data_IF_411728043650
#
_entry.id   IF_411728043650
#
_cell.length_a   1.000
_cell.length_b   1.000
_cell.length_c   1.000
_cell.angle_alpha   90.00
_cell.angle_beta   90.00
_cell.angle_gamma   90.00
#
_symmetry.space_group_name_H-M   'P 1'
#
loop_
_entity.id
_entity.type
_entity.pdbx_description
1 polymer ?
#
# COMPACT_ATOMS: atom_id res chain seq x y z
N UNK A 1 25.85 -2.14 -9.63
CA UNK A 1 24.42 -2.20 -8.60
C UNK A 1 23.47 -2.32 -9.64
N UNK A 2 22.37 -2.90 -9.38
CA UNK A 2 21.17 -2.36 -10.23
C UNK A 2 20.34 -1.92 -9.10
N UNK A 3 19.80 -0.81 -9.55
CA UNK A 3 18.66 0.00 -8.87
C UNK A 3 16.77 -0.47 -8.72
N UNK A 4 16.61 -1.26 -7.99
CA UNK A 4 15.52 -1.20 -7.30
C UNK A 4 15.03 -1.57 -6.11
N UNK A 5 13.39 -1.36 -6.35
CA UNK A 5 12.72 -1.07 -5.05
C UNK A 5 12.10 -2.73 -5.04
N UNK A 6 12.10 -3.49 -3.91
CA UNK A 6 11.26 -5.00 -3.19
C UNK A 6 10.12 -4.91 -2.97
N UNK A 7 9.70 -3.82 -1.95
CA UNK A 7 8.77 -3.42 -1.57
C UNK A 7 8.46 -1.88 -1.05
N UNK A 8 6.53 -1.39 -1.04
CA UNK A 8 6.67 -0.20 -0.97
C UNK A 8 5.61 -0.66 0.62
N UNK A 9 5.96 0.27 1.77
CA UNK A 9 4.94 -0.47 2.57
C UNK A 9 4.72 1.27 3.27
N UNK A 10 3.39 1.29 3.13
CA UNK A 10 2.45 1.77 4.16
C UNK A 10 1.58 1.57 5.08
N UNK A 11 2.23 2.65 6.42
CA UNK A 11 2.01 2.78 7.29
C UNK A 11 -0.16 3.14 7.76
N UNK A 12 -0.90 2.19 7.80
CA UNK A 12 -2.61 2.50 7.68
C UNK A 12 -2.73 2.07 9.37
N UNK A 13 -3.51 3.06 9.78
CA UNK A 13 -4.50 3.22 10.79
C UNK A 13 -5.73 2.12 11.01
N UNK A 14 -6.29 1.56 9.81
CA UNK A 14 -7.37 0.38 9.60
C UNK A 14 -6.85 -0.36 8.32
N UNK A 15 -6.84 -1.30 8.91
CA UNK A 15 -6.44 -2.68 7.81
C UNK A 15 -8.14 -2.82 6.96
N UNK A 16 -9.18 -2.72 7.83
CA UNK A 16 -10.40 -3.28 7.17
C UNK A 16 -10.18 -2.18 5.77
N UNK A 17 -10.32 -0.92 6.35
CA UNK A 17 -10.74 0.41 5.60
C UNK A 17 -9.42 0.26 4.47
N UNK A 18 -8.51 -0.02 4.39
CA UNK A 18 -7.46 -0.13 3.55
C UNK A 18 -7.90 -1.44 2.67
N UNK A 19 -8.04 -2.53 2.71
CA UNK A 19 -8.66 -3.58 2.23
C UNK A 19 -9.51 -2.96 1.62
N UNK A 20 -10.95 -2.35 2.12
CA UNK A 20 -11.89 -2.21 1.41
C UNK A 20 -11.51 -0.85 -0.09
N UNK A 21 -10.49 -0.01 0.37
CA UNK A 21 -10.11 0.53 -0.81
C UNK A 21 -9.46 0.24 -1.99
N UNK A 22 -8.74 -0.84 -1.57
CA UNK A 22 -7.92 -1.57 -2.95
C UNK A 22 -8.99 -2.74 -3.53
N UNK A 23 -9.49 -2.97 -2.62
CA UNK A 23 -10.39 -4.70 -3.19
C UNK A 23 -11.67 -4.00 -3.84
N UNK A 24 -12.46 -2.84 -3.36
CA UNK A 24 -13.74 -2.39 -3.61
C UNK A 24 -13.46 -1.48 -5.01
N UNK A 25 -12.38 -0.84 -4.56
CA UNK A 25 -11.80 1.06 -5.37
C UNK A 25 -10.89 0.39 -6.76
N UNK A 26 -9.87 -0.63 -6.72
CA UNK A 26 -8.74 -0.92 -7.25
C UNK A 26 -9.04 -2.26 -8.16
N UNK A 27 -10.32 -3.35 -7.26
CA UNK A 27 -10.12 -4.38 -7.90
C UNK A 27 -9.14 -5.24 -7.78
N UNK A 28 -8.65 -5.21 -6.53
CA UNK A 28 -6.58 -5.86 -6.55
C UNK A 28 -7.36 -6.65 -4.73
N UNK A 29 -6.80 -7.89 -5.54
CA UNK A 29 -6.93 -9.31 -4.74
C UNK A 29 -5.18 -9.11 -3.86
N UNK A 30 -5.52 -9.05 -2.36
CA UNK A 30 -3.73 -9.54 -1.34
C UNK A 30 -3.30 -10.90 -2.01
N UNK A 31 -2.76 -11.31 -2.11
CA UNK A 31 -1.26 -12.16 -1.95
C UNK A 31 -0.91 -12.51 -1.13
N UNK A 32 -1.37 -12.04 0.05
CA UNK A 32 -1.28 -12.43 1.62
C UNK A 32 -2.23 -11.63 2.63
N UNK A 33 -2.70 -11.89 3.29
CA UNK A 33 -3.14 -11.01 4.65
C UNK A 33 -3.31 -11.69 5.74
N UNK A 34 -3.45 -10.65 6.68
CA UNK A 34 -3.75 -11.23 8.05
C UNK A 34 -4.21 -10.47 9.11
N UNK A 35 -4.49 -10.20 10.32
CA UNK A 35 -4.94 -9.31 11.13
C UNK A 35 -3.98 -7.51 11.17
N UNK A 36 -2.99 -7.85 11.14
CA UNK A 36 -2.41 -6.50 10.95
C UNK A 36 -1.44 -6.17 9.72
N UNK A 37 -1.63 -7.17 8.53
CA UNK A 37 -0.58 -6.44 7.26
C UNK A 37 -1.74 -7.27 5.98
N UNK A 38 -1.61 -6.53 4.93
CA UNK A 38 -2.06 -6.83 3.66
C UNK A 38 -1.23 -6.91 2.31
N UNK A 39 -0.56 -7.48 1.73
CA UNK A 39 0.51 -7.71 0.85
C UNK A 39 -0.09 -7.73 -0.56
N UNK A 40 -0.19 -6.93 -1.62
CA UNK A 40 -0.55 -6.69 -3.16
C UNK A 40 0.71 -7.19 -4.03
N UNK A 41 0.53 -7.73 -4.88
CA UNK A 41 1.45 -7.91 -5.99
C UNK A 41 1.19 -6.96 -7.07
N UNK A 42 2.36 -6.53 -7.39
CA UNK A 42 2.58 -5.34 -8.50
C UNK A 42 3.04 -5.55 -9.82
N UNK A 43 3.66 -4.85 -10.46
CA UNK A 43 4.36 -5.50 -11.65
C UNK A 43 5.79 -5.20 -11.39
N UNK A 44 6.22 -6.13 -10.39
CA UNK A 44 7.86 -5.77 -10.23
C UNK A 44 8.33 -5.44 -8.65
N UNK A 45 7.30 -5.16 -7.59
CA UNK A 45 7.03 -5.26 -6.30
C UNK A 45 5.90 -5.53 -5.81
N UNK A 46 6.61 -5.68 -4.29
CA UNK A 46 4.91 -5.78 -3.61
C UNK A 46 4.30 -4.45 -2.32
N UNK A 47 3.20 -4.01 -2.93
CA UNK A 47 2.33 -2.98 -1.67
C UNK A 47 2.61 -3.39 -0.61
N UNK A 48 2.74 -3.01 0.36
CA UNK A 48 2.11 -3.44 1.90
C UNK A 48 1.42 -2.56 2.35
N UNK A 49 0.09 -2.77 2.99
CA UNK A 49 -0.43 -1.68 3.68
C UNK A 49 0.05 -2.08 5.32
N UNK A 50 0.45 -1.66 6.33
CA UNK A 50 0.52 -2.66 7.19
C UNK A 50 0.20 -1.63 8.86
N UNK A 51 -0.63 -2.03 9.78
CA UNK A 51 -0.73 -1.57 10.92
C UNK A 51 0.64 -0.29 11.20
N UNK A 52 0.17 1.46 11.40
CA UNK A 52 1.31 1.79 11.96
C UNK A 52 1.99 1.82 13.45
N UNK A 53 0.95 1.05 13.91
CA UNK A 53 1.90 1.01 15.06
C UNK A 53 2.86 -0.54 15.33
N UNK A 54 2.22 -1.47 14.38
CA UNK A 54 3.08 -2.03 14.11
C UNK A 54 4.46 -2.33 13.08
N UNK A 55 4.22 -0.72 12.32
CA UNK A 55 5.17 -0.47 11.51
C UNK A 55 6.12 0.02 12.25
N UNK A 56 5.63 0.74 13.13
CA UNK A 56 6.66 1.73 14.25
C UNK A 56 7.52 0.94 14.84
N UNK A 57 6.59 -0.23 15.54
CA UNK A 57 7.77 -1.38 16.42
C UNK A 57 8.46 -1.86 15.13
N UNK A 58 8.22 -2.52 14.29
CA UNK A 58 9.54 -2.90 13.23
C UNK A 58 10.85 -2.23 12.52
N UNK A 59 10.59 -0.90 12.74
CA UNK A 59 10.99 0.42 12.78
C UNK A 59 11.75 1.09 13.60
N UNK A 60 11.67 0.53 15.37
CA UNK A 60 12.11 0.45 16.06
C UNK A 60 11.73 2.43 16.60
N UNK A 61 10.51 2.90 16.19
CA UNK A 61 10.29 3.78 16.02
C UNK A 61 9.15 4.00 16.96
N UNK A 62 8.71 5.32 17.58
CA UNK A 62 7.53 5.40 18.33
C UNK A 62 6.30 5.90 17.83
N UNK A 63 6.54 6.87 16.45
CA UNK A 63 5.58 7.20 15.56
C UNK A 63 5.90 7.32 14.43
N UNK A 64 5.08 7.78 13.46
CA UNK A 64 5.57 8.33 11.83
C UNK A 64 5.06 9.74 12.55
N UNK A 65 4.20 10.46 12.78
CA UNK A 65 3.98 12.06 13.32
C UNK A 65 2.50 12.30 12.03
N UNK A 66 2.17 11.19 11.42
CA UNK A 66 1.19 11.79 9.97
C UNK A 66 1.58 10.92 8.43
N UNK A 67 0.99 11.16 7.98
CA UNK A 67 1.36 10.80 6.15
C UNK A 67 2.33 11.56 5.57
N UNK A 68 3.53 11.33 5.09
CA UNK A 68 4.93 11.39 4.48
C UNK A 68 4.23 12.87 3.19
N UNK A 69 5.45 13.04 3.02
CA UNK A 69 4.80 14.22 1.60
C UNK A 69 5.11 13.39 0.04
N UNK A 70 4.48 12.44 0.20
CA UNK A 70 4.71 11.54 -1.42
C UNK A 70 3.30 11.12 -1.90
N UNK A 71 3.33 10.45 -3.32
CA UNK A 71 2.39 10.46 -4.22
C UNK A 71 3.14 8.82 -4.86
N UNK A 72 1.49 8.08 -4.69
CA UNK A 72 1.94 7.08 -5.44
C UNK A 72 1.00 6.63 -6.73
N UNK A 73 1.35 6.90 -8.06
CA UNK A 73 1.06 7.26 -9.22
C UNK A 73 0.42 5.46 -9.76
N UNK A 74 -0.94 5.31 -10.00
CA UNK A 74 -1.64 4.62 -11.02
C UNK A 74 -1.69 4.98 -12.32
N UNK A 75 -1.10 4.61 -13.51
CA UNK A 75 -0.78 5.19 -15.19
C UNK A 75 -2.07 3.97 -15.32
N UNK A 76 -2.84 4.64 -16.24
CA UNK A 76 -4.02 3.82 -17.17
C UNK A 76 -4.08 4.05 -18.73
N UNK A 77 -4.43 2.83 -19.53
CA UNK A 77 -3.95 2.96 -20.97
C UNK A 77 -4.80 3.95 -21.35
N UNK A 78 -5.14 4.79 -20.99
CA UNK A 78 -6.17 5.62 -22.00
C UNK A 78 -6.64 6.81 -20.93
N UNK A 79 -6.74 8.08 -21.64
CA UNK A 79 -7.30 8.96 -20.84
C UNK A 79 -9.01 8.77 -20.14
N UNK A 80 -9.79 8.03 -21.43
CA UNK A 80 -11.20 7.85 -21.05
C UNK A 80 -11.24 6.76 -19.75
N UNK A 81 -10.14 5.75 -19.54
CA UNK A 81 -9.98 5.07 -17.80
C UNK A 81 -10.06 5.85 -17.05
N UNK A 82 -9.03 7.20 -16.89
CA UNK A 82 -9.55 8.11 -16.15
C UNK A 82 -10.79 8.79 -15.31
N UNK A 83 -11.57 8.83 -16.21
CA UNK A 83 -12.74 9.61 -15.38
C UNK A 83 -13.68 8.40 -14.83
N UNK A 84 -13.68 7.45 -14.92
CA UNK A 84 -14.21 6.05 -14.79
C UNK A 84 -13.69 5.77 -12.79
N UNK A 85 -12.44 6.25 -12.44
CA UNK A 85 -11.49 6.25 -10.88
C UNK A 85 -11.82 7.38 -10.29
#
# INVERSE_FOLDING_TARGET
MQQQIAVVTLGIADLARSRRFYSEGFGWTPVFANEEIAFYQMNGLILGTWLEAKLAEDMTRTSFGGPGSFALAHNVGSARKRSML
#
